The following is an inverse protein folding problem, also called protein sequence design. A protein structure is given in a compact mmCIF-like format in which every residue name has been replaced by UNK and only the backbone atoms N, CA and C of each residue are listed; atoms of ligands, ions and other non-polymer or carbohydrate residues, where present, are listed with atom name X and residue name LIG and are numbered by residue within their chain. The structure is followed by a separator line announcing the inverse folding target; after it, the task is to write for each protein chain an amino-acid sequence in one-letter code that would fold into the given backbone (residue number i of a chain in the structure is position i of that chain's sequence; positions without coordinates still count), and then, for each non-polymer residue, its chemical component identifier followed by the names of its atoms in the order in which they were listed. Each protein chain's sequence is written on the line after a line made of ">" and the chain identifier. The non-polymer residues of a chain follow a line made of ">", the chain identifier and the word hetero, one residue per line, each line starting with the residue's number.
data_IF_964660090962
#
_entry.id   IF_964660090962
#
_cell.length_a   1.000
_cell.length_b   1.000
_cell.length_c   1.000
_cell.angle_alpha   90.00
_cell.angle_beta   90.00
_cell.angle_gamma   90.00
#
_symmetry.space_group_name_H-M   'P 1'
#
loop_
_entity.id
_entity.type
_entity.pdbx_description
1 polymer ?
#
# COMPACT_ATOMS: atom_id res chain seq x y z
N UNK A 1 -35.89 24.91 -54.06
CA UNK A 1 -35.46 24.23 -54.93
C UNK A 1 -34.85 25.35 -55.56
N UNK A 2 -33.21 24.98 -55.82
CA UNK A 2 -31.98 24.27 -55.99
C UNK A 2 -31.09 25.11 -56.50
N UNK A 3 -29.52 24.39 -55.56
CA UNK A 3 -28.32 23.62 -56.07
C UNK A 3 -27.84 25.71 -56.37
N UNK A 4 -26.60 26.25 -56.08
CA UNK A 4 -25.15 25.23 -55.55
C UNK A 4 -24.42 26.42 -56.08
N UNK A 5 -23.49 26.43 -55.28
CA UNK A 5 -21.91 25.96 -55.38
C UNK A 5 -21.35 27.21 -56.05
N UNK A 6 -20.43 28.39 -55.60
CA UNK A 6 -19.14 28.10 -55.14
C UNK A 6 -18.58 29.13 -56.23
N UNK A 7 -17.53 29.91 -56.27
CA UNK A 7 -16.04 30.05 -55.41
C UNK A 7 -16.00 31.56 -54.65
N UNK A 8 -15.69 31.56 -53.51
CA UNK A 8 -14.28 31.45 -52.81
C UNK A 8 -12.92 32.08 -53.59
N UNK A 9 -12.70 33.12 -53.56
CA UNK A 9 -11.44 34.09 -53.62
C UNK A 9 -10.68 34.18 -52.38
N UNK A 10 -10.50 33.58 -51.60
CA UNK A 10 -9.45 33.69 -50.50
C UNK A 10 -7.87 34.50 -51.15
N UNK A 11 -7.60 35.71 -50.72
CA UNK A 11 -6.38 36.67 -50.47
C UNK A 11 -5.91 36.01 -49.02
N UNK A 12 -5.42 34.94 -49.05
CA UNK A 12 -3.95 34.66 -47.77
C UNK A 12 -2.87 34.97 -48.27
N UNK A 13 -2.51 36.70 -48.09
CA UNK A 13 -1.04 36.66 -47.32
C UNK A 13 -0.43 35.92 -46.71
N UNK A 14 0.41 34.72 -47.53
CA UNK A 14 0.98 34.06 -47.10
C UNK A 14 2.70 35.14 -46.68
N UNK A 15 2.98 35.10 -45.15
CA UNK A 15 4.01 35.72 -45.03
C UNK A 15 4.50 34.21 -44.74
N UNK A 16 5.79 34.49 -45.62
CA UNK A 16 6.97 33.04 -45.73
C UNK A 16 8.00 33.48 -44.61
N UNK A 17 7.15 32.77 -43.37
CA UNK A 17 8.22 32.75 -41.97
C UNK A 17 9.47 31.88 -42.64
N UNK A 18 10.44 32.44 -43.40
CA UNK A 18 11.56 31.77 -43.22
C UNK A 18 11.79 31.40 -41.93
N UNK A 19 11.58 30.48 -41.85
CA UNK A 19 11.93 29.18 -40.48
C UNK A 19 13.14 29.17 -40.43
N UNK A 20 13.92 29.77 -40.28
CA UNK A 20 15.93 30.04 -39.96
C UNK A 20 16.16 28.39 -39.40
N UNK A 21 16.29 27.53 -40.33
CA UNK A 21 16.53 26.35 -39.88
C UNK A 21 18.03 26.25 -39.24
N UNK A 22 18.28 25.93 -38.27
CA UNK A 22 19.41 26.50 -37.46
C UNK A 22 20.22 24.99 -38.45
N UNK A 23 21.17 25.24 -39.17
CA UNK A 23 21.68 24.73 -40.01
C UNK A 23 22.83 23.61 -39.13
N UNK A 24 23.04 22.39 -39.32
CA UNK A 24 23.28 21.66 -39.43
C UNK A 24 25.40 21.94 -39.17
N UNK A 25 26.13 20.98 -38.20
CA UNK A 25 27.60 21.81 -38.24
C UNK A 25 28.32 21.26 -40.12
N UNK A 26 27.65 20.55 -40.57
CA UNK A 26 27.91 20.35 -42.25
C UNK A 26 27.94 21.74 -42.90
N UNK A 27 26.99 22.55 -42.94
CA UNK A 27 26.97 23.45 -43.67
C UNK A 27 28.12 24.48 -42.91
N UNK A 28 28.43 24.83 -41.34
CA UNK A 28 29.25 26.06 -41.15
C UNK A 28 30.40 25.67 -41.41
N UNK A 29 30.61 24.19 -41.47
CA UNK A 29 32.37 23.90 -42.15
C UNK A 29 32.15 24.07 -43.60
N UNK A 30 31.59 23.59 -44.63
CA UNK A 30 31.62 24.44 -46.01
C UNK A 30 31.65 26.23 -45.73
N UNK A 31 31.44 26.93 -44.63
CA UNK A 31 31.51 28.10 -44.42
C UNK A 31 32.75 28.73 -43.79
N UNK A 32 33.69 27.61 -43.33
CA UNK A 32 34.71 27.69 -42.90
C UNK A 32 34.70 28.14 -40.73
N UNK A 33 33.58 28.31 -40.71
CA UNK A 33 33.52 28.62 -39.21
C UNK A 33 33.28 27.04 -38.43
N UNK A 34 33.96 27.14 -37.18
CA UNK A 34 34.09 26.42 -36.40
C UNK A 34 32.84 25.61 -35.68
N UNK A 35 32.88 24.29 -35.38
CA UNK A 35 31.67 23.49 -34.97
C UNK A 35 30.84 24.41 -34.01
N UNK A 36 29.34 24.14 -33.59
CA UNK A 36 28.94 24.54 -32.62
C UNK A 36 28.79 23.36 -31.22
N UNK A 37 28.76 24.45 -30.26
CA UNK A 37 29.43 23.17 -29.05
C UNK A 37 27.95 22.20 -28.94
N UNK A 38 28.13 20.86 -28.06
CA UNK A 38 27.30 20.20 -28.45
C UNK A 38 26.21 20.35 -27.23
N UNK A 39 24.63 20.31 -27.14
CA UNK A 39 23.78 20.98 -26.74
C UNK A 39 23.94 19.65 -25.83
N UNK A 40 23.60 19.57 -24.52
CA UNK A 40 23.08 18.75 -23.92
C UNK A 40 21.48 18.49 -23.58
N UNK A 41 20.89 17.72 -24.55
CA UNK A 41 20.02 16.87 -24.32
C UNK A 41 19.49 16.23 -23.22
N UNK A 42 20.34 15.54 -22.58
CA UNK A 42 20.00 15.21 -21.23
C UNK A 42 19.79 15.91 -19.52
N UNK A 43 18.22 16.64 -19.92
CA UNK A 43 18.35 17.09 -19.29
C UNK A 43 17.58 15.85 -18.19
N UNK A 44 18.55 15.05 -17.24
CA UNK A 44 17.68 13.85 -16.31
C UNK A 44 16.71 14.42 -15.56
N UNK A 45 15.21 14.62 -16.59
CA UNK A 45 13.74 14.62 -15.54
C UNK A 45 14.33 14.26 -14.40
N UNK A 46 13.97 14.69 -13.20
CA UNK A 46 14.42 13.97 -12.06
C UNK A 46 13.16 13.16 -11.53
N UNK A 47 13.69 12.23 -11.59
CA UNK A 47 13.04 10.55 -11.31
C UNK A 47 12.55 10.69 -10.20
N UNK A 48 10.90 11.07 -10.24
CA UNK A 48 10.33 11.11 -9.16
C UNK A 48 10.65 9.91 -8.24
N UNK A 49 10.76 9.46 -7.33
CA UNK A 49 11.34 8.63 -6.24
C UNK A 49 10.44 8.02 -6.98
N UNK A 50 10.67 6.54 -7.08
CA UNK A 50 10.36 5.36 -7.47
C UNK A 50 9.22 5.19 -6.19
N UNK A 51 7.72 4.93 -5.52
CA UNK A 51 7.34 4.60 -4.39
C UNK A 51 7.87 3.59 -3.67
N UNK A 52 9.17 4.00 -3.33
CA UNK A 52 9.30 2.25 -2.48
C UNK A 52 8.32 1.60 -2.08
N UNK A 53 8.08 0.29 -2.71
CA UNK A 53 6.84 -0.77 -2.36
C UNK A 53 7.34 -0.35 -0.89
N UNK A 54 6.64 -0.10 0.17
CA UNK A 54 6.41 -0.95 1.41
C UNK A 54 6.15 -1.98 1.40
N UNK A 55 7.06 -2.93 2.28
CA UNK A 55 6.80 -3.98 2.60
C UNK A 55 5.49 -4.50 2.58
N UNK A 56 5.16 -5.82 1.39
CA UNK A 56 3.52 -6.14 1.78
C UNK A 56 3.80 -7.28 3.10
N UNK A 57 4.45 -6.57 4.61
CA UNK A 57 3.85 -7.50 5.42
C UNK A 57 2.39 -6.49 5.42
N UNK A 58 1.27 -6.80 5.14
CA UNK A 58 0.24 -7.14 5.63
C UNK A 58 0.60 -7.08 7.72
N UNK A 59 0.59 -6.05 8.37
CA UNK A 59 0.39 -6.31 10.43
C UNK A 59 -0.77 -7.61 9.89
N UNK A 60 -0.34 -8.76 10.91
CA UNK A 60 -1.04 -10.13 10.32
C UNK A 60 -2.62 -9.67 10.38
N UNK A 61 -3.21 -9.78 9.33
CA UNK A 61 -4.58 -9.17 8.93
C UNK A 61 -5.71 -9.80 9.83
N UNK A 62 -5.95 -9.40 10.80
CA UNK A 62 -6.99 -9.77 11.77
C UNK A 62 -8.10 -9.21 11.54
N UNK A 63 -8.60 -10.13 10.61
CA UNK A 63 -10.47 -9.38 10.31
C UNK A 63 -11.56 -9.85 11.19
N UNK A 64 -10.79 -10.99 12.13
CA UNK A 64 -12.15 -11.25 13.35
C UNK A 64 -11.72 -10.42 14.40
N UNK A 65 -11.03 -9.70 14.23
CA UNK A 65 -11.16 -8.56 15.68
C UNK A 65 -9.35 -7.87 15.87
N UNK A 66 -9.33 -7.01 16.82
CA UNK A 66 -8.12 -6.62 17.40
C UNK A 66 -6.83 -7.60 17.23
N UNK A 67 -5.64 -7.93 17.30
CA UNK A 67 -4.87 -8.79 17.79
C UNK A 67 -4.37 -8.58 19.55
N UNK A 68 -4.02 -9.69 19.59
CA UNK A 68 -3.73 -9.98 21.30
C UNK A 68 -3.16 -10.78 21.49
N UNK A 69 -1.46 -10.55 22.36
CA UNK A 69 -0.62 -11.44 22.91
C UNK A 69 -1.65 -12.45 23.75
N UNK A 70 -1.36 -13.60 23.63
CA UNK A 70 -1.79 -14.53 25.10
C UNK A 70 -0.42 -15.47 25.55
N UNK A 71 -0.58 -15.51 27.26
CA UNK A 71 0.41 -16.62 27.53
C UNK A 71 0.03 -18.03 27.36
N UNK A 72 -0.88 -18.03 27.43
CA UNK A 72 -1.41 -19.36 27.14
C UNK A 72 -2.83 -19.41 25.95
N UNK A 73 -2.77 -20.74 24.91
CA UNK A 73 -3.87 -20.70 24.15
C UNK A 73 -4.42 -22.06 23.98
N UNK A 74 -5.31 -22.01 24.51
CA UNK A 74 -6.09 -23.96 24.93
C UNK A 74 -7.64 -23.53 24.24
N UNK A 75 -8.11 -24.88 24.38
CA UNK A 75 -9.36 -25.07 23.87
C UNK A 75 -10.45 -24.61 25.29
N UNK A 76 -11.40 -24.42 25.03
CA UNK A 76 -12.32 -24.23 25.89
C UNK A 76 -12.78 -25.80 26.60
N UNK A 77 -12.53 -26.69 26.45
CA UNK A 77 -12.48 -27.98 26.98
C UNK A 77 -11.65 -27.96 28.11
N UNK A 78 -10.66 -27.19 28.15
CA UNK A 78 -9.19 -27.58 29.25
C UNK A 78 -9.55 -27.44 30.70
N UNK A 79 -9.84 -27.87 31.41
CA UNK A 79 -10.11 -27.78 33.26
C UNK A 79 -10.15 -25.93 33.40
N UNK A 80 -8.96 -25.64 33.38
CA UNK A 80 -8.75 -24.28 33.77
C UNK A 80 -9.54 -22.97 32.68
N UNK A 81 -9.76 -23.49 31.39
CA UNK A 81 -10.72 -22.72 30.50
C UNK A 81 -11.79 -22.65 31.00
N UNK A 82 -12.53 -23.81 31.20
CA UNK A 82 -13.96 -24.23 31.36
C UNK A 82 -14.31 -23.40 32.93
N UNK A 83 -13.71 -23.60 34.00
CA UNK A 83 -13.44 -23.23 35.45
C UNK A 83 -13.74 -21.16 34.87
N UNK A 84 -13.25 -21.29 34.12
CA UNK A 84 -12.96 -19.86 33.43
C UNK A 84 -14.56 -19.25 32.62
N UNK A 85 -14.75 -20.23 32.05
CA UNK A 85 -16.11 -19.81 31.23
C UNK A 85 -17.07 -20.15 31.62
N UNK A 86 -17.42 -20.87 33.04
CA UNK A 86 -18.51 -21.09 33.68
C UNK A 86 -18.75 -20.32 35.02
N UNK A 87 -17.66 -19.61 35.07
CA UNK A 87 -17.43 -18.50 36.61
C UNK A 87 -18.13 -16.88 35.31
N UNK A 88 -17.76 -17.14 33.96
CA UNK A 88 -18.11 -16.21 33.89
C UNK A 88 -19.77 -16.27 32.89
N UNK A 89 -20.44 -17.55 33.14
CA UNK A 89 -21.39 -17.86 32.55
C UNK A 89 -21.89 -18.33 31.12
N UNK A 90 -20.53 -18.32 30.53
CA UNK A 90 -20.19 -18.27 29.08
C UNK A 90 -19.85 -19.76 28.52
N UNK A 91 -21.09 -20.28 27.68
CA UNK A 91 -21.20 -21.49 26.82
C UNK A 91 -20.51 -21.69 25.89
N UNK A 92 -19.77 -22.33 25.72
CA UNK A 92 -18.91 -22.46 24.08
C UNK A 92 -18.79 -24.14 24.27
N UNK A 93 -18.56 -24.37 22.39
CA UNK A 93 -18.36 -25.96 22.44
C UNK A 93 -17.07 -26.26 22.90
N UNK A 94 -17.01 -27.18 22.83
CA UNK A 94 -15.40 -28.21 23.50
C UNK A 94 -14.34 -27.39 22.78
N UNK A 95 -14.51 -27.64 20.98
CA UNK A 95 -13.38 -27.42 20.15
C UNK A 95 -13.18 -25.93 19.94
N UNK A 96 -13.92 -24.86 20.77
CA UNK A 96 -12.95 -23.94 20.59
C UNK A 96 -12.10 -23.18 21.13
N UNK A 97 -11.29 -22.85 20.51
CA UNK A 97 -9.66 -22.14 20.73
C UNK A 97 -10.03 -20.22 21.73
N UNK A 98 -9.31 -20.64 22.71
CA UNK A 98 -9.63 -19.74 23.89
C UNK A 98 -8.32 -19.42 24.29
N UNK A 99 -7.96 -17.73 24.40
CA UNK A 99 -6.56 -17.23 24.71
C UNK A 99 -6.59 -17.32 26.31
N UNK A 100 -5.69 -17.44 27.21
CA UNK A 100 -5.85 -16.87 28.52
C UNK A 100 -4.71 -15.79 28.90
N UNK A 101 -5.12 -14.73 29.85
CA UNK A 101 -4.25 -13.90 30.01
C UNK A 101 -3.56 -13.11 28.97
N UNK A 102 -4.62 -12.64 28.55
CA UNK A 102 -4.56 -11.77 27.15
C UNK A 102 -3.99 -10.66 27.26
N UNK A 103 -3.56 -9.78 26.75
CA UNK A 103 -3.39 -8.23 26.35
C UNK A 103 -2.91 -8.00 25.20
N UNK A 104 -4.00 -6.80 24.40
CA UNK A 104 -4.51 -6.13 23.40
C UNK A 104 -3.47 -5.15 23.14
N UNK A 105 -2.72 -6.15 22.00
CA UNK A 105 -2.01 -5.09 20.51
C UNK A 105 -2.34 -4.02 20.25
N UNK A 106 -2.36 -3.02 20.72
CA UNK A 106 -2.89 -1.60 19.63
C UNK A 106 -2.41 -1.65 18.53
N UNK A 107 -2.94 -0.59 17.47
CA UNK A 107 -2.15 -1.46 16.05
C UNK A 107 -1.59 0.23 16.24
N UNK A 108 -1.41 0.95 17.29
CA UNK A 108 0.05 2.47 17.21
C UNK A 108 0.78 1.67 17.12
N UNK A 109 1.66 0.39 17.02
CA UNK A 109 3.17 -0.89 17.16
C UNK A 109 3.19 -1.38 16.56
N UNK A 110 1.81 -1.68 15.23
CA UNK A 110 2.06 -2.49 14.08
C UNK A 110 3.31 -2.34 12.96
N UNK A 111 4.03 -1.18 13.30
CA UNK A 111 4.77 -1.02 12.04
C UNK A 111 5.67 -0.90 12.44
N UNK A 112 6.16 -1.39 14.18
CA UNK A 112 7.27 -1.03 14.63
C UNK A 112 7.99 -2.19 15.57
N UNK A 113 7.62 -3.77 14.98
CA UNK A 113 7.86 -4.74 15.69
C UNK A 113 7.17 -4.91 17.66
N UNK A 114 5.59 -4.59 16.69
CA UNK A 114 4.57 -5.22 17.86
C UNK A 114 5.16 -6.73 18.43
N UNK A 115 5.96 -6.72 19.41
CA UNK A 115 6.65 -8.01 20.00
C UNK A 115 5.89 -8.71 20.72
N UNK A 116 5.19 -10.06 20.47
CA UNK A 116 4.60 -10.86 21.37
C UNK A 116 5.47 -11.63 21.81
N UNK A 117 5.43 -11.11 22.83
CA UNK A 117 6.73 -12.38 23.41
C UNK A 117 6.23 -13.70 23.31
N UNK A 118 4.95 -13.94 24.16
CA UNK A 118 4.00 -15.05 24.00
C UNK A 118 3.57 -15.61 22.88
N UNK A 119 2.04 -16.18 22.56
CA UNK A 119 1.59 -16.48 21.84
C UNK A 119 0.34 -15.28 21.10
N UNK A 120 1.33 -14.82 19.98
CA UNK A 120 0.38 -14.34 19.19
C UNK A 120 -1.22 -14.85 18.29
N UNK A 121 -1.98 -13.73 18.95
CA UNK A 121 -4.06 -14.95 18.07
C UNK A 121 -4.29 -13.35 17.96
N UNK A 122 -5.34 -13.70 16.88
CA UNK A 122 -6.78 -13.13 16.97
C UNK A 122 -8.02 -13.73 16.97
N UNK A 123 -8.88 -13.27 18.36
CA UNK A 123 -9.62 -13.61 18.22
C UNK A 123 -10.74 -12.68 18.08
N UNK A 124 -12.10 -13.31 18.01
CA UNK A 124 -13.57 -12.97 17.52
C UNK A 124 -13.85 -12.07 18.72
N UNK A 125 -13.72 -12.42 20.03
CA UNK A 125 -14.66 -11.73 21.35
C UNK A 125 -13.40 -11.51 21.94
N UNK A 126 -12.51 -10.48 22.76
CA UNK A 126 -11.95 -9.87 23.50
C UNK A 126 -12.00 -9.69 24.87
N UNK A 127 -11.37 -10.16 26.28
CA UNK A 127 -11.42 -10.01 27.16
C UNK A 127 -12.70 -9.96 27.93
N UNK A 128 -13.23 -11.05 27.82
CA UNK A 128 -14.80 -11.57 28.31
C UNK A 128 -14.12 -11.59 30.19
N UNK A 129 -14.61 -10.88 30.97
CA UNK A 129 -13.89 -10.53 32.37
C UNK A 129 -12.33 -10.15 32.08
N UNK A 130 -11.46 -9.38 31.58
CA UNK A 130 -10.20 -9.45 31.46
C UNK A 130 -9.17 -10.47 31.54
N UNK A 131 -9.86 -11.60 31.06
CA UNK A 131 -9.05 -12.52 31.48
C UNK A 131 -8.97 -13.48 30.17
N UNK A 132 -9.91 -14.13 29.59
CA UNK A 132 -10.24 -15.13 28.64
C UNK A 132 -10.70 -14.42 27.32
N UNK A 133 -10.08 -14.64 26.40
CA UNK A 133 -10.44 -14.65 24.54
C UNK A 133 -11.07 -15.50 24.11
N UNK A 134 -11.97 -15.44 23.47
CA UNK A 134 -12.53 -16.45 22.69
C UNK A 134 -12.48 -16.22 21.06
N UNK A 135 -12.34 -17.65 20.26
CA UNK A 135 -12.69 -17.85 18.98
C UNK A 135 -11.20 -17.48 18.49
N UNK A 136 -10.14 -17.83 19.37
CA UNK A 136 -8.35 -17.26 19.02
C UNK A 136 -8.12 -18.64 17.93
N UNK A 137 -7.55 -17.29 16.75
CA UNK A 137 -7.13 -18.00 15.85
C UNK A 137 -5.03 -17.58 16.10
N UNK A 138 -4.36 -18.52 15.83
CA UNK A 138 -2.72 -18.49 15.89
C UNK A 138 -2.02 -17.17 14.24
N UNK A 139 -1.61 -16.62 14.48
CA UNK A 139 -0.74 -15.53 13.64
C UNK A 139 0.91 -15.52 13.83
N UNK A 140 1.27 -15.28 12.28
CA UNK A 140 2.61 -14.28 12.95
C UNK A 140 2.86 -13.10 12.67
N UNK A 141 3.69 -12.57 13.64
CA UNK A 141 3.65 -10.94 13.68
C UNK A 141 4.88 -10.91 13.09
#
# INVERSE_FOLDING_TARGET
>A
MKLTVALAALALTAASVESASLGTNAERFARGLPPLPPRRRYDPTAVSPAKRASPSGSPGQCNTGPIQCCNTVTTADNPLAALLLDLLGIVLGPDVVVGLTCSPISVIGVGSGSQCSAHPVCCENNSEGGLISIGCIPITL
#
